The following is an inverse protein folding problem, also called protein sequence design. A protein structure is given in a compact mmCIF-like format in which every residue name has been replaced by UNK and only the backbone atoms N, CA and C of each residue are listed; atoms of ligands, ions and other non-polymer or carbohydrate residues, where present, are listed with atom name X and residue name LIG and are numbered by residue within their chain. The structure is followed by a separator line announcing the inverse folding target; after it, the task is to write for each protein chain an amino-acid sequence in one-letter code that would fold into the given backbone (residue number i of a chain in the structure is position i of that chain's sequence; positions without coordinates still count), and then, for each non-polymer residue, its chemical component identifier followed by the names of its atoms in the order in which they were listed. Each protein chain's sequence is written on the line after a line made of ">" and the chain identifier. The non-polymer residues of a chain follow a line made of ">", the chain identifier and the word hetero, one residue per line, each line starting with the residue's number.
data_IF_031976506023
#
_entry.id   IF_031976506023
#
_cell.length_a   1.000
_cell.length_b   1.000
_cell.length_c   1.000
_cell.angle_alpha   90.00
_cell.angle_beta   90.00
_cell.angle_gamma   90.00
#
_symmetry.space_group_name_H-M   'P 1'
#
loop_
_entity.id
_entity.type
_entity.pdbx_description
1 polymer ?
#
# COMPACT_ATOMS: atom_id res chain seq x y z
N UNK A 1 13.56 18.04 -3.08
CA UNK A 1 14.49 18.20 -4.00
C UNK A 1 14.42 17.12 -4.99
N UNK A 2 14.40 17.71 -6.14
CA UNK A 2 14.32 16.79 -7.41
C UNK A 2 15.47 15.91 -7.65
N UNK A 3 15.73 14.33 -7.62
CA UNK A 3 16.90 13.68 -7.89
C UNK A 3 17.26 12.94 -9.08
N UNK A 4 16.02 13.61 -10.19
CA UNK A 4 16.15 12.77 -11.60
C UNK A 4 14.51 12.91 -12.26
N UNK A 5 14.49 12.76 -13.22
CA UNK A 5 13.72 12.22 -14.55
C UNK A 5 12.84 10.67 -14.38
N UNK A 6 11.58 10.73 -14.80
CA UNK A 6 11.45 9.79 -15.04
C UNK A 6 10.08 9.56 -16.40
N UNK A 7 9.30 8.56 -16.77
CA UNK A 7 8.85 8.76 -18.29
C UNK A 7 7.61 8.05 -17.67
N UNK A 8 7.03 8.05 -16.73
CA UNK A 8 5.28 8.61 -16.15
C UNK A 8 5.24 7.82 -14.90
N UNK A 9 4.28 8.55 -14.09
CA UNK A 9 4.08 7.84 -12.60
C UNK A 9 3.50 6.42 -12.73
N UNK A 10 3.02 6.06 -13.56
CA UNK A 10 2.01 5.36 -14.11
C UNK A 10 2.78 3.41 -13.97
N UNK A 11 3.75 3.55 -14.74
CA UNK A 11 4.81 2.78 -14.44
C UNK A 11 5.55 2.55 -13.42
N UNK A 12 5.20 3.15 -12.15
CA UNK A 12 5.62 2.65 -10.99
C UNK A 12 5.10 2.40 -10.16
N UNK A 13 5.78 1.59 -9.24
CA UNK A 13 4.89 0.91 -7.88
C UNK A 13 5.81 0.93 -6.94
N UNK A 14 4.58 1.17 -5.52
CA UNK A 14 5.61 1.44 -4.47
C UNK A 14 6.12 0.27 -3.88
N UNK A 15 7.54 0.70 -3.55
CA UNK A 15 8.47 -0.38 -3.70
C UNK A 15 9.41 -0.65 -4.54
N UNK A 16 9.18 -0.32 -5.40
CA UNK A 16 10.06 -0.60 -6.69
C UNK A 16 11.46 -0.07 -6.45
N UNK A 17 12.15 -0.68 -7.08
CA UNK A 17 13.64 -0.54 -6.83
C UNK A 17 14.27 -0.50 -8.12
N UNK A 18 14.20 -1.46 -9.06
CA UNK A 18 14.89 -1.70 -10.39
C UNK A 18 14.06 -0.87 -11.40
N UNK A 19 14.31 0.08 -12.76
CA UNK A 19 13.90 0.80 -13.52
C UNK A 19 13.96 2.31 -13.55
N UNK A 20 14.96 3.10 -12.03
CA UNK A 20 14.67 4.00 -11.38
C UNK A 20 16.00 5.34 -12.01
N UNK A 21 16.79 4.77 -12.79
CA UNK A 21 17.92 4.87 -13.57
C UNK A 21 18.40 6.18 -12.37
N UNK A 22 17.98 6.27 -11.36
CA UNK A 22 18.69 7.06 -10.32
C UNK A 22 20.52 6.74 -9.84
N UNK A 23 21.17 7.51 -10.03
CA UNK A 23 22.57 7.39 -9.73
C UNK A 23 23.03 7.50 -8.41
N UNK A 24 24.06 7.20 -8.00
CA UNK A 24 24.84 7.86 -6.34
C UNK A 24 24.82 9.48 -6.62
N UNK A 25 24.02 10.41 -5.41
CA UNK A 25 24.38 11.66 -5.31
C UNK A 25 25.39 12.00 -4.68
N UNK A 26 25.62 12.93 -4.78
CA UNK A 26 27.36 13.60 -4.56
C UNK A 26 26.93 14.35 -3.28
N UNK A 27 27.43 13.25 -2.23
CA UNK A 27 27.59 13.56 -0.54
C UNK A 27 26.31 12.51 0.15
N UNK A 28 26.10 11.53 -0.76
CA UNK A 28 25.15 10.02 -0.24
C UNK A 28 25.88 9.38 -0.03
N UNK A 29 25.46 8.39 0.63
CA UNK A 29 25.73 6.90 0.55
C UNK A 29 25.60 6.36 -0.37
N UNK A 30 26.50 5.56 -0.83
CA UNK A 30 25.61 4.39 -2.15
C UNK A 30 24.60 3.18 -1.61
N UNK A 31 23.53 3.68 -1.56
CA UNK A 31 22.27 3.02 -1.38
C UNK A 31 21.28 3.07 -2.19
N UNK A 32 20.09 1.62 -2.32
CA UNK A 32 19.61 1.54 -3.55
C UNK A 32 18.52 2.51 -3.26
N UNK A 33 17.95 3.36 -4.37
CA UNK A 33 16.72 4.11 -4.49
C UNK A 33 15.71 3.09 -4.39
N UNK A 34 14.43 3.67 -4.01
CA UNK A 34 12.94 2.78 -3.80
C UNK A 34 11.92 4.07 -4.06
N UNK A 35 10.90 3.71 -4.73
CA UNK A 35 9.59 4.50 -4.76
C UNK A 35 8.91 4.27 -3.73
N UNK A 36 8.40 5.30 -3.20
CA UNK A 36 8.14 5.81 -1.85
C UNK A 36 6.49 5.86 -1.84
N UNK A 37 6.03 6.97 -2.92
CA UNK A 37 4.95 7.32 -3.60
C UNK A 37 5.07 7.78 -4.72
N UNK A 38 3.72 8.14 -4.84
CA UNK A 38 3.31 8.93 -6.23
C UNK A 38 2.19 10.06 -6.30
N UNK A 39 2.33 11.42 -6.44
CA UNK A 39 1.43 12.49 -6.62
C UNK A 39 1.01 11.99 -8.41
N UNK A 40 0.06 11.81 -8.71
CA UNK A 40 0.10 11.35 -10.38
C UNK A 40 -0.81 12.74 -11.03
N UNK A 41 -1.74 13.46 -10.44
CA UNK A 41 -2.06 14.63 -10.54
C UNK A 41 -0.80 15.51 -10.73
N UNK A 42 0.22 15.63 -10.86
CA UNK A 42 1.21 16.57 -10.52
C UNK A 42 2.11 15.98 -11.42
N UNK A 43 2.39 14.83 -11.64
CA UNK A 43 3.27 13.56 -12.45
C UNK A 43 4.43 13.63 -11.79
N UNK A 44 4.40 13.59 -10.24
CA UNK A 44 5.90 13.74 -9.55
C UNK A 44 5.72 11.84 -8.33
N UNK A 45 7.38 11.15 -8.54
CA UNK A 45 7.44 10.12 -8.24
C UNK A 45 8.16 10.51 -7.27
N UNK A 46 7.68 10.18 -5.82
CA UNK A 46 8.67 10.38 -4.64
C UNK A 46 9.74 8.90 -4.45
N UNK A 47 10.81 9.43 -4.31
CA UNK A 47 11.89 7.93 -3.50
C UNK A 47 12.91 8.39 -2.74
N UNK A 48 13.20 7.24 -2.03
CA UNK A 48 13.81 7.33 -0.89
C UNK A 48 15.22 5.97 -0.78
N UNK A 49 15.92 6.53 -0.19
CA UNK A 49 17.42 5.66 -0.14
C UNK A 49 17.05 4.84 1.02
N UNK A 50 17.34 3.16 0.38
CA UNK A 50 17.06 1.75 1.18
C UNK A 50 15.66 1.29 1.48
N UNK A 51 15.38 -0.05 1.59
CA UNK A 51 14.42 -0.61 1.34
C UNK A 51 13.86 -0.50 2.87
N UNK A 52 13.95 0.17 3.96
CA UNK A 52 13.11 0.13 5.28
C UNK A 52 12.47 1.54 5.29
N UNK A 53 12.56 2.25 4.15
CA UNK A 53 11.78 3.91 4.28
C UNK A 53 10.75 3.45 4.99
N UNK A 54 10.79 4.87 6.05
CA UNK A 54 9.21 4.76 6.77
C UNK A 54 7.86 5.49 6.31
N UNK A 55 8.32 5.61 4.91
CA UNK A 55 8.15 6.79 4.08
C UNK A 55 6.61 5.25 3.32
N UNK A 56 7.30 4.47 3.59
CA UNK A 56 6.70 2.85 2.73
C UNK A 56 5.86 2.14 3.68
N UNK A 57 5.61 2.38 4.95
CA UNK A 57 4.96 1.84 6.18
C UNK A 57 3.51 2.41 6.43
N UNK A 58 2.27 1.38 6.33
CA UNK A 58 0.99 1.43 7.07
C UNK A 58 0.48 0.83 7.74
N UNK A 59 -0.31 1.59 8.73
CA UNK A 59 -1.38 0.24 9.81
C UNK A 59 -2.58 0.34 9.24
N UNK A 60 -2.79 1.33 8.31
CA UNK A 60 -4.51 1.30 7.61
C UNK A 60 -4.40 1.44 6.86
N UNK A 61 -5.56 0.53 5.76
CA UNK A 61 -6.26 0.92 4.77
C UNK A 61 -7.35 1.11 4.63
N UNK A 62 -8.13 1.44 3.72
CA UNK A 62 -9.56 1.96 3.61
C UNK A 62 -9.19 1.60 1.82
N UNK A 63 -10.53 0.90 1.72
CA UNK A 63 -10.92 0.13 0.47
C UNK A 63 -11.61 0.49 -0.33
N UNK A 64 -12.16 0.16 -1.58
CA UNK A 64 -13.43 0.09 -2.38
C UNK A 64 -14.25 -1.03 -1.57
N UNK A 65 -15.48 -0.69 -2.20
CA UNK A 65 -16.37 -2.20 -1.80
C UNK A 65 -15.85 -3.50 -2.06
N UNK A 66 -16.63 -4.07 -1.26
CA UNK A 66 -15.76 -5.64 -0.69
C UNK A 66 -16.59 -6.67 -1.71
N UNK A 67 -15.89 -7.41 -2.16
CA UNK A 67 -16.51 -8.58 -2.52
C UNK A 67 -16.31 -9.97 -1.60
N UNK A 68 -17.16 -10.46 -1.36
CA UNK A 68 -17.31 -11.80 -0.20
C UNK A 68 -17.78 -13.36 -1.32
N UNK A 69 -16.98 -13.91 -0.92
CA UNK A 69 -17.20 -15.47 -1.35
C UNK A 69 -18.44 -15.97 -0.68
N UNK A 70 -18.78 -15.76 -0.43
CA UNK A 70 -20.11 -16.62 0.91
C UNK A 70 -20.94 -15.73 0.36
N UNK A 71 -21.18 -14.31 -0.34
CA UNK A 71 -22.14 -13.59 -0.36
C UNK A 71 -22.12 -12.61 0.34
N UNK A 72 -21.98 -12.57 1.72
CA UNK A 72 -22.25 -11.66 2.65
C UNK A 72 -20.71 -11.54 3.57
N UNK A 73 -19.82 -10.59 4.73
CA UNK A 73 -19.25 -10.76 5.31
C UNK A 73 -19.74 -11.29 6.52
N UNK A 74 -18.44 -12.09 7.29
CA UNK A 74 -18.71 -12.98 8.15
C UNK A 74 -18.93 -12.01 9.82
N UNK A 75 -19.62 -10.55 9.38
CA UNK A 75 -19.67 -9.68 10.40
C UNK A 75 -19.36 -7.90 10.17
N UNK A 76 -19.86 -7.30 10.54
CA UNK A 76 -19.76 -5.70 9.94
C UNK A 76 -18.07 -5.40 10.78
N UNK A 77 -17.41 -5.92 12.35
CA UNK A 77 -16.36 -5.85 12.55
C UNK A 77 -15.85 -7.09 12.98
N UNK A 78 -15.16 -7.30 13.07
CA UNK A 78 -14.20 -8.92 12.81
C UNK A 78 -12.23 -8.58 12.88
N UNK A 79 -12.12 -9.79 13.11
CA UNK A 79 -10.42 -10.22 13.06
C UNK A 79 -10.33 -11.09 11.88
N UNK A 80 -9.36 -10.61 10.55
CA UNK A 80 -9.02 -12.10 10.03
C UNK A 80 -7.63 -11.77 9.91
N UNK A 81 -6.98 -12.62 8.30
CA UNK A 81 -5.34 -12.17 8.25
C UNK A 81 -5.85 -12.05 6.29
N UNK A 82 -4.47 -11.13 6.31
CA UNK A 82 -4.75 -10.34 4.54
C UNK A 82 -3.31 -10.24 4.26
N UNK A 83 -3.47 -10.64 2.87
CA UNK A 83 -2.15 -10.18 1.74
C UNK A 83 -2.85 -9.21 0.82
N UNK A 84 -1.60 -8.59 0.50
CA UNK A 84 -2.22 -7.22 -0.56
C UNK A 84 -0.81 -7.40 -2.29
N UNK A 85 -0.25 -8.80 -1.16
CA UNK A 85 0.45 -9.52 -2.43
C UNK A 85 0.71 -11.06 -2.32
N UNK A 86 0.74 -11.63 -3.31
CA UNK A 86 0.75 -12.43 -4.09
C UNK A 86 1.62 -13.80 -3.00
N UNK A 87 2.62 -13.45 -2.76
CA UNK A 87 3.90 -14.33 -2.13
C UNK A 87 4.11 -13.91 -0.40
N UNK A 88 3.17 -12.73 -0.06
CA UNK A 88 3.61 -12.46 1.16
C UNK A 88 2.65 -13.41 2.17
N UNK A 89 3.29 -13.68 3.72
CA UNK A 89 2.76 -13.75 4.33
C UNK A 89 1.27 -13.38 4.74
N UNK A 90 0.75 -13.59 5.64
CA UNK A 90 -0.55 -13.62 5.93
C UNK A 90 -0.21 -12.80 7.11
N UNK A 91 -1.17 -11.32 7.04
CA UNK A 91 -0.86 -10.65 8.08
C UNK A 91 -2.07 -10.35 8.71
N UNK A 92 -2.24 -10.21 9.99
CA UNK A 92 -3.32 -10.17 11.15
C UNK A 92 -4.07 -8.96 11.36
N UNK A 93 -4.87 -8.89 10.84
CA UNK A 93 -5.89 -7.32 11.13
C UNK A 93 -7.42 -7.74 11.64
N UNK A 94 -7.52 -6.38 12.01
CA UNK A 94 -9.14 -6.25 11.94
C UNK A 94 -9.94 -5.48 10.88
N UNK A 95 -11.26 -5.76 10.61
CA UNK A 95 -12.03 -5.48 9.92
C UNK A 95 -13.03 -4.90 10.18
N UNK A 96 -13.23 -3.46 9.55
CA UNK A 96 -14.27 -3.30 9.93
C UNK A 96 -15.80 -2.70 8.11
N UNK A 97 -16.41 -3.14 8.25
CA UNK A 97 -17.61 -2.91 7.00
C UNK A 97 -18.37 -1.96 6.87
N UNK A 98 -18.48 -0.47 6.68
CA UNK A 98 -19.54 0.47 6.45
C UNK A 98 -20.62 0.13 5.57
N UNK A 99 -21.54 0.53 5.44
CA UNK A 99 -23.02 0.61 4.97
C UNK A 99 -22.86 0.59 3.51
N UNK A 100 -21.78 0.71 2.82
CA UNK A 100 -21.77 0.92 1.63
C UNK A 100 -20.69 -0.24 1.13
N UNK A 101 -20.41 -1.23 2.18
CA UNK A 101 -19.64 -2.45 1.69
C UNK A 101 -18.22 -2.16 1.59
N UNK A 102 -17.46 -0.81 2.21
CA UNK A 102 -16.20 -0.80 1.95
C UNK A 102 -15.34 -0.95 2.99
N UNK A 103 -14.60 -1.13 3.22
CA UNK A 103 -13.39 -1.72 4.34
C UNK A 103 -12.67 -0.70 5.13
N UNK A 104 -12.81 -0.73 5.89
CA UNK A 104 -11.22 -0.22 7.14
C UNK A 104 -10.40 -1.47 7.65
N UNK A 105 -9.41 -1.47 7.04
CA UNK A 105 -8.74 -3.02 7.65
C UNK A 105 -7.49 -1.93 8.28
N UNK A 106 -7.44 -2.15 9.72
CA UNK A 106 -6.08 -1.76 10.67
C UNK A 106 -5.54 -3.54 11.10
N UNK A 107 -3.89 -3.23 10.44
CA UNK A 107 -2.91 -4.44 10.87
C UNK A 107 -2.52 -4.14 12.03
N UNK A 108 -2.13 -5.38 12.44
CA UNK A 108 -1.47 -6.11 13.65
C UNK A 108 -0.26 -5.24 13.89
N UNK A 109 0.33 -5.31 12.80
CA UNK A 109 1.81 -4.91 12.71
C UNK A 109 1.85 -3.76 11.23
N UNK A 110 2.62 -2.47 11.16
CA UNK A 110 2.88 -2.14 10.39
C UNK A 110 3.17 -2.72 8.68
N UNK A 111 2.77 -2.50 7.42
CA UNK A 111 2.86 -2.99 6.57
C UNK A 111 3.68 -2.37 5.15
N UNK A 112 4.94 -3.00 4.57
CA UNK A 112 5.36 -2.51 4.02
C UNK A 112 4.46 -2.26 2.17
N UNK A 113 4.89 -0.83 1.68
CA UNK A 113 4.13 -1.12 0.26
C UNK A 113 2.74 -1.08 0.14
N UNK A 114 1.63 -0.96 1.00
CA UNK A 114 0.67 -1.16 0.74
C UNK A 114 0.04 0.21 -0.19
N UNK A 115 -0.12 -0.85 -1.54
CA UNK A 115 -0.75 0.26 -2.42
C UNK A 115 -1.78 0.71 -3.21
N UNK A 116 -2.58 1.83 -3.27
CA UNK A 116 -3.72 2.38 -3.83
C UNK A 116 -3.80 1.12 -5.01
N UNK A 117 -5.14 0.84 -5.40
CA UNK A 117 -4.88 -0.14 -6.66
C UNK A 117 -4.55 -1.39 -6.74
N UNK A 118 -3.74 -1.80 -5.26
CA UNK A 118 -3.84 -3.44 -4.84
C UNK A 118 -4.92 -4.22 -4.41
N UNK A 119 -5.17 -5.11 -4.63
CA UNK A 119 -6.25 -6.32 -4.06
C UNK A 119 -5.57 -6.42 -2.67
N UNK A 120 -6.23 -6.45 -2.11
CA UNK A 120 -5.79 -6.46 -0.13
C UNK A 120 -7.37 -8.01 -0.60
N UNK A 121 -6.78 -9.33 0.11
CA UNK A 121 -7.52 -10.32 -0.13
C UNK A 121 -7.52 -10.80 1.14
N UNK A 122 -8.82 -10.98 2.13
CA UNK A 122 -8.83 -11.50 3.40
C UNK A 122 -9.31 -13.25 3.52
N UNK A 123 -8.52 -13.42 4.82
CA UNK A 123 -8.44 -15.13 5.21
C UNK A 123 -9.03 -15.09 6.20
N UNK A 124 -9.48 -16.49 6.57
CA UNK A 124 -9.80 -16.40 8.23
C UNK A 124 -8.97 -18.04 7.74
N UNK A 125 -8.11 -18.91 8.97
CA UNK A 125 -7.17 -19.70 8.59
C UNK A 125 -6.50 -19.86 7.12
N UNK A 126 -7.23 -20.83 6.18
CA UNK A 126 -7.05 -21.32 5.05
C UNK A 126 -8.04 -20.91 4.04
N UNK A 127 -9.44 -20.49 4.70
CA UNK A 127 -10.64 -20.30 3.60
C UNK A 127 -10.19 -18.57 3.40
N UNK A 128 -10.21 -18.31 1.80
CA UNK A 128 -10.42 -17.01 1.48
C UNK A 128 -11.94 -16.38 1.67
N UNK A 129 -12.28 -15.44 2.56
CA UNK A 129 -13.64 -14.76 2.61
C UNK A 129 -13.74 -13.83 1.69
N UNK A 130 -13.18 -12.86 0.70
CA UNK A 130 -13.04 -12.23 0.05
C UNK A 130 -12.04 -11.16 -0.35
N UNK A 131 -12.25 -10.23 -0.62
CA UNK A 131 -11.61 -9.08 -0.60
C UNK A 131 -11.96 -7.48 -1.42
N UNK A 132 -10.95 -6.99 -1.67
CA UNK A 132 -11.38 -5.30 -2.14
C UNK A 132 -10.39 -4.42 -2.65
N UNK A 133 -10.53 -3.55 -3.56
CA UNK A 133 -9.06 -2.85 -3.79
C UNK A 133 -8.83 -1.81 -3.24
N UNK A 134 -7.64 -1.38 -2.62
CA UNK A 134 -7.10 -0.65 -1.78
C UNK A 134 -7.20 0.61 -2.22
N UNK A 135 -8.08 1.41 -1.93
CA UNK A 135 -8.34 2.97 -2.16
C UNK A 135 -6.86 4.02 -1.40
N UNK A 136 -7.44 3.93 -0.43
CA UNK A 136 -5.90 4.68 0.46
C UNK A 136 -5.49 3.75 1.94
N UNK A 137 -4.54 4.76 1.86
CA UNK A 137 -3.43 3.95 3.37
C UNK A 137 -3.18 5.29 3.71
N UNK A 138 -2.70 4.85 5.24
CA UNK A 138 -2.27 6.21 6.55
C UNK A 138 -0.58 6.22 6.28
N UNK A 139 0.11 5.75 5.52
CA UNK A 139 2.14 5.85 4.74
C UNK A 139 1.68 7.39 5.43
N UNK A 140 3.00 7.80 5.43
CA UNK A 140 3.36 9.47 6.35
C UNK A 140 3.05 10.15 4.55
N UNK A 141 3.63 9.81 3.97
CA UNK A 141 3.40 10.51 2.03
C UNK A 141 2.08 10.57 1.69
N UNK A 142 1.01 9.51 1.60
CA UNK A 142 -0.61 9.39 1.87
C UNK A 142 -1.22 10.32 2.78
N UNK A 143 -1.02 10.62 3.96
CA UNK A 143 -1.25 11.68 4.57
C UNK A 143 -0.88 13.15 4.30
N UNK A 144 0.35 13.21 3.74
CA UNK A 144 1.07 14.71 3.06
C UNK A 144 0.38 14.99 1.99
N UNK A 145 0.24 13.87 1.13
CA UNK A 145 -0.56 14.62 -0.11
C UNK A 145 -1.85 14.80 0.14
N UNK A 146 -2.77 14.02 1.08
CA UNK A 146 -4.21 14.36 1.48
C UNK A 146 -4.30 15.27 1.96
N UNK A 147 -3.30 16.39 2.18
CA UNK A 147 -3.44 17.68 3.19
C UNK A 147 -3.26 19.18 2.01
N UNK A 148 -2.92 18.45 0.60
CA UNK A 148 -2.59 19.74 -0.41
C UNK A 148 -4.02 19.87 -1.19
#
# INVERSE_FOLDING_TARGET
>A
MPVGTHDGVWYYTLGQREGLRLGGLRGRAAAPWFVVGKDVGANVLYVDQGGDSPWLLSREAATGPAHWVAGDPPATDFEATAKTRYRQPDQACRVRVDADGRLSVTFAAAQRAVTPGQSLVLYRDEACLGGAVVATTDSPLERRLARR
#
